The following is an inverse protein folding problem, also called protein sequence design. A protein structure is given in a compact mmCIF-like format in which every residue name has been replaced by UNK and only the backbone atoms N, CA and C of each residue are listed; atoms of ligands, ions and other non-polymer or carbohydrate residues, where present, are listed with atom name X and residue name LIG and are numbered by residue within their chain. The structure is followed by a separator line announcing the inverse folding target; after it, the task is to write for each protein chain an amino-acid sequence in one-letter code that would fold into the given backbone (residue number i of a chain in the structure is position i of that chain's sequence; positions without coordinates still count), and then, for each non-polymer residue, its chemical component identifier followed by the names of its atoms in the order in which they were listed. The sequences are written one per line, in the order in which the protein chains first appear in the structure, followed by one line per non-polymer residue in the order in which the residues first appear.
data_IF_999410797386
#
_entry.id   IF_999410797386
#
_cell.length_a   1.000
_cell.length_b   1.000
_cell.length_c   1.000
_cell.angle_alpha   90.00
_cell.angle_beta   90.00
_cell.angle_gamma   90.00
#
_symmetry.space_group_name_H-M   'P 1'
#
loop_
_entity.id
_entity.type
_entity.pdbx_description
1 polymer ?
#
# COMPACT_ATOMS: atom_id res chain seq x y z
N UNK A 1 -69.72 -20.70 3.86
CA UNK A 1 -69.97 -20.46 5.66
C UNK A 1 -69.23 -20.84 6.40
N UNK A 2 -68.24 -20.84 7.01
CA UNK A 2 -67.02 -21.17 7.69
C UNK A 2 -67.95 -20.73 9.39
N UNK A 3 -67.76 -21.88 10.28
CA UNK A 3 -66.31 -21.79 11.30
C UNK A 3 -65.68 -22.88 11.74
N UNK A 4 -64.97 -22.58 12.74
CA UNK A 4 -63.45 -22.22 13.30
C UNK A 4 -62.99 -22.75 14.38
N UNK A 5 -61.88 -22.47 14.86
CA UNK A 5 -61.29 -22.53 15.94
C UNK A 5 -60.50 -23.86 16.25
N UNK A 6 -59.64 -23.36 16.81
CA UNK A 6 -58.42 -24.40 17.14
C UNK A 6 -56.72 -24.80 17.54
N UNK A 7 -56.15 -23.64 18.28
CA UNK A 7 -54.41 -24.09 18.19
C UNK A 7 -54.42 -25.37 19.10
N UNK A 8 -53.15 -26.02 18.51
CA UNK A 8 -52.41 -27.26 19.06
C UNK A 8 -51.75 -26.84 20.25
N UNK A 9 -51.29 -27.84 20.94
CA UNK A 9 -50.36 -27.58 22.75
C UNK A 9 -49.25 -28.32 22.38
N UNK A 10 -48.40 -27.64 22.96
CA UNK A 10 -46.99 -28.02 24.10
C UNK A 10 -47.16 -29.39 23.95
N UNK A 11 -46.00 -30.15 24.38
CA UNK A 11 -44.70 -29.71 24.64
C UNK A 11 -43.47 -30.97 24.89
N UNK A 12 -42.46 -30.75 24.29
CA UNK A 12 -41.39 -31.59 25.23
C UNK A 12 -39.86 -31.12 24.57
N UNK A 13 -39.41 -30.21 25.51
CA UNK A 13 -38.04 -29.88 25.83
C UNK A 13 -37.20 -31.01 26.03
N UNK A 14 -35.82 -30.83 25.25
CA UNK A 14 -34.95 -32.04 25.48
C UNK A 14 -33.35 -30.87 25.87
N UNK A 15 -33.33 -30.48 26.26
CA UNK A 15 -31.94 -29.45 26.71
C UNK A 15 -30.56 -30.46 26.29
N UNK A 16 -29.69 -29.96 25.44
CA UNK A 16 -28.23 -29.96 25.50
C UNK A 16 -27.08 -29.01 26.09
N UNK A 17 -26.91 -29.27 27.54
CA UNK A 17 -25.80 -28.51 27.76
C UNK A 17 -24.89 -27.70 26.80
N UNK A 18 -24.56 -26.76 26.51
CA UNK A 18 -23.30 -26.15 25.70
C UNK A 18 -23.06 -25.05 26.81
N UNK A 19 -21.84 -25.21 27.67
CA UNK A 19 -20.95 -24.62 28.00
C UNK A 19 -20.22 -23.83 27.65
N UNK A 20 -19.82 -22.16 27.57
CA UNK A 20 -18.93 -21.64 26.22
C UNK A 20 -18.00 -21.38 26.33
N UNK A 21 -17.10 -22.45 25.59
CA UNK A 21 -15.87 -22.31 25.80
C UNK A 21 -14.50 -20.95 24.45
N UNK A 22 -15.58 -20.01 23.98
CA UNK A 22 -14.32 -19.51 22.99
C UNK A 22 -15.18 -17.63 23.01
N UNK A 23 -14.12 -16.89 23.54
CA UNK A 23 -14.65 -15.46 23.69
C UNK A 23 -15.22 -15.55 22.43
N UNK A 24 -16.39 -14.04 22.08
CA UNK A 24 -17.21 -13.47 20.79
C UNK A 24 -15.73 -12.68 20.36
N UNK A 25 -15.00 -13.82 19.63
CA UNK A 25 -14.38 -12.65 18.60
C UNK A 25 -15.14 -12.37 17.50
N UNK A 26 -16.02 -10.99 16.92
CA UNK A 26 -16.61 -10.53 15.98
C UNK A 26 -16.15 -11.32 14.66
N UNK A 27 -17.47 -11.64 13.79
CA UNK A 27 -17.14 -11.82 12.24
C UNK A 27 -17.02 -10.35 11.75
N UNK A 28 -15.76 -10.08 11.27
CA UNK A 28 -15.85 -8.78 10.44
C UNK A 28 -15.42 -9.22 9.12
N UNK A 29 -16.56 -8.87 8.15
CA UNK A 29 -16.62 -9.10 6.59
C UNK A 29 -14.96 -8.01 6.23
N UNK A 30 -14.17 -9.66 5.31
CA UNK A 30 -13.44 -8.97 4.88
C UNK A 30 -13.84 -9.03 3.40
N UNK A 31 -14.04 -7.71 2.84
CA UNK A 31 -14.08 -7.58 1.52
C UNK A 31 -13.11 -7.85 0.88
N UNK A 32 -12.84 -9.35 -0.06
CA UNK A 32 -11.77 -9.25 -0.75
C UNK A 32 -11.78 -8.91 -2.04
N UNK A 33 -11.61 -7.91 -2.43
CA UNK A 33 -11.32 -7.31 -3.90
C UNK A 33 -10.17 -8.18 -4.36
N UNK A 34 -10.81 -9.09 -5.62
CA UNK A 34 -10.60 -9.84 -6.28
C UNK A 34 -8.78 -9.14 -7.03
N UNK A 35 -8.21 -9.48 -6.68
CA UNK A 35 -6.48 -8.76 -7.01
C UNK A 35 -5.96 -9.62 -7.78
N UNK A 36 -5.93 -9.46 -9.38
CA UNK A 36 -5.64 -10.43 -9.97
C UNK A 36 -3.90 -9.75 -9.93
N UNK A 37 -2.96 -11.26 -9.89
CA UNK A 37 -1.68 -10.88 -9.67
C UNK A 37 -0.56 -11.95 -11.02
N UNK A 38 -0.34 -11.04 -11.81
CA UNK A 38 -0.15 -11.81 -13.16
C UNK A 38 1.32 -11.78 -13.08
N UNK A 39 2.45 -12.84 -13.11
CA UNK A 39 3.90 -13.05 -12.94
C UNK A 39 4.11 -13.20 -14.30
N UNK A 40 5.09 -11.83 -14.70
CA UNK A 40 5.55 -12.04 -16.51
C UNK A 40 7.00 -12.52 -16.24
N UNK A 41 7.65 -13.28 -16.59
CA UNK A 41 8.91 -13.90 -16.46
C UNK A 41 9.65 -12.84 -18.18
N UNK A 42 10.34 -12.20 -17.61
CA UNK A 42 11.21 -11.08 -18.70
C UNK A 42 12.73 -12.00 -19.30
N UNK A 43 12.77 -12.12 -20.19
CA UNK A 43 13.82 -12.72 -20.88
C UNK A 43 14.66 -11.39 -21.46
N UNK A 44 15.03 -10.23 -21.20
CA UNK A 44 15.95 -9.27 -21.91
C UNK A 44 17.11 -9.73 -22.48
N UNK A 45 17.52 -9.05 -23.72
CA UNK A 45 18.67 -9.12 -24.39
C UNK A 45 19.81 -7.87 -23.54
N UNK A 46 21.50 -7.86 -23.68
CA UNK A 46 21.89 -7.61 -23.67
C UNK A 46 21.53 -5.93 -23.72
N UNK A 47 21.09 -5.59 -25.00
CA UNK A 47 20.58 -4.19 -25.25
C UNK A 47 19.67 -3.94 -24.53
N UNK A 48 18.40 -4.83 -24.33
CA UNK A 48 17.16 -4.64 -23.18
C UNK A 48 17.85 -4.11 -22.32
N UNK A 49 18.76 -4.87 -21.60
CA UNK A 49 18.70 -4.58 -20.07
C UNK A 49 19.53 -3.41 -19.91
N UNK A 50 20.54 -2.85 -20.90
CA UNK A 50 21.12 -1.30 -21.19
C UNK A 50 20.03 -0.48 -20.81
N UNK A 51 18.85 -0.54 -21.71
CA UNK A 51 17.90 0.91 -21.78
C UNK A 51 16.91 0.38 -20.35
N UNK A 52 16.48 -0.63 -19.95
CA UNK A 52 16.10 -0.79 -18.74
C UNK A 52 16.55 -0.29 -17.38
N UNK A 53 17.86 -0.22 -17.32
CA UNK A 53 18.80 -0.22 -17.17
C UNK A 53 18.24 1.40 -16.11
N UNK A 54 18.92 2.12 -17.54
CA UNK A 54 18.65 3.33 -17.63
C UNK A 54 17.40 4.09 -17.54
N UNK A 55 16.29 3.37 -17.81
CA UNK A 55 14.79 4.04 -17.25
C UNK A 55 15.09 3.73 -15.76
N UNK A 56 15.68 2.51 -14.91
CA UNK A 56 15.35 2.40 -14.00
C UNK A 56 16.41 3.42 -13.16
N UNK A 57 17.18 4.25 -13.44
CA UNK A 57 17.97 4.90 -12.55
C UNK A 57 17.28 6.24 -12.82
N UNK A 58 16.37 6.65 -13.74
CA UNK A 58 16.00 7.88 -14.13
C UNK A 58 14.38 7.83 -13.06
N UNK A 59 13.75 6.63 -12.95
CA UNK A 59 12.72 6.29 -12.03
C UNK A 59 13.46 6.81 -10.76
N UNK A 60 14.55 6.11 -10.35
CA UNK A 60 15.03 6.28 -8.87
C UNK A 60 15.46 7.89 -8.56
N UNK A 61 16.12 8.57 -9.74
CA UNK A 61 16.30 9.81 -9.51
C UNK A 61 14.72 11.07 -9.20
N UNK A 62 13.95 10.62 -9.95
CA UNK A 62 12.68 11.34 -9.50
C UNK A 62 12.25 10.94 -8.22
N UNK A 63 11.99 9.84 -8.04
CA UNK A 63 11.70 9.13 -7.27
C UNK A 63 12.48 9.88 -5.68
N UNK A 64 13.58 9.76 -5.69
CA UNK A 64 14.39 10.50 -4.78
C UNK A 64 14.55 12.04 -4.67
N UNK A 65 14.08 12.49 -6.06
CA UNK A 65 14.11 14.10 -6.06
C UNK A 65 12.91 14.61 -5.09
N UNK A 66 11.78 14.20 -5.81
CA UNK A 66 10.80 14.20 -5.49
C UNK A 66 10.75 14.11 -3.98
N UNK A 67 11.05 13.04 -3.16
CA UNK A 67 10.86 12.40 -2.07
C UNK A 67 11.86 13.18 -0.94
N UNK A 68 12.75 13.73 -1.49
CA UNK A 68 13.92 14.61 -0.47
C UNK A 68 13.21 16.14 -0.11
N UNK A 69 12.65 16.74 -1.40
CA UNK A 69 11.94 18.04 -1.52
C UNK A 69 10.65 18.11 -0.45
N UNK A 70 10.05 16.67 -0.42
CA UNK A 70 8.64 16.72 0.25
C UNK A 70 8.92 16.04 2.09
N UNK A 71 10.35 15.69 1.97
CA UNK A 71 11.20 15.27 3.56
C UNK A 71 11.34 16.91 3.93
N UNK A 72 11.97 17.62 3.65
CA UNK A 72 12.24 18.90 3.64
C UNK A 72 11.56 19.43 4.29
N UNK A 73 10.17 19.79 3.92
CA UNK A 73 9.12 20.66 4.13
C UNK A 73 8.67 19.86 5.03
N UNK A 74 8.58 18.40 5.49
CA UNK A 74 8.04 17.46 6.48
C UNK A 74 8.80 17.73 7.98
N UNK A 75 10.34 18.25 7.73
CA UNK A 75 11.07 17.71 9.11
C UNK A 75 11.18 19.53 9.17
N UNK A 76 10.86 20.60 8.29
CA UNK A 76 10.75 21.89 8.55
C UNK A 76 9.49 22.16 9.21
N UNK A 77 8.61 21.10 9.46
CA UNK A 77 7.37 21.22 9.72
C UNK A 77 5.84 22.19 8.99
N UNK A 78 6.43 22.36 7.99
CA UNK A 78 5.53 22.58 6.79
C UNK A 78 4.37 21.43 6.43
N UNK A 79 3.53 21.60 5.79
CA UNK A 79 2.62 20.53 4.93
C UNK A 79 3.02 20.49 3.86
N UNK A 80 3.28 18.86 3.75
CA UNK A 80 4.03 18.28 2.45
C UNK A 80 2.77 18.71 1.52
N UNK A 81 3.36 19.34 0.34
CA UNK A 81 2.75 19.58 -0.91
C UNK A 81 2.93 18.55 -1.81
N UNK A 82 2.15 17.70 -1.87
CA UNK A 82 1.61 16.93 -2.86
C UNK A 82 1.57 16.78 -4.25
N UNK A 83 0.82 18.14 -4.30
CA UNK A 83 0.08 18.74 -6.07
C UNK A 83 1.53 19.80 -6.41
N UNK A 84 1.65 20.53 -5.53
CA UNK A 84 2.88 21.72 -6.63
C UNK A 84 4.34 21.20 -6.71
N UNK A 85 5.20 19.81 -6.22
CA UNK A 85 5.67 19.22 -6.44
C UNK A 85 5.73 18.33 -7.64
N UNK A 86 4.21 17.66 -8.08
CA UNK A 86 3.82 17.17 -8.87
C UNK A 86 3.76 17.62 -9.79
N UNK A 87 3.19 18.98 -10.51
CA UNK A 87 3.35 19.39 -11.70
C UNK A 87 5.07 19.70 -12.27
N UNK A 88 5.99 20.52 -10.95
CA UNK A 88 7.19 20.36 -10.92
C UNK A 88 7.64 19.55 -11.45
N UNK A 89 7.84 18.46 -10.95
CA UNK A 89 8.82 16.89 -11.89
C UNK A 89 8.16 16.47 -12.36
N UNK A 90 6.18 16.39 -12.58
CA UNK A 90 5.94 16.39 -13.98
C UNK A 90 6.85 16.26 -15.36
N UNK A 91 6.53 18.00 -15.28
CA UNK A 91 7.06 18.68 -16.59
C UNK A 91 8.79 18.53 -16.67
N UNK A 92 9.54 18.18 -15.44
CA UNK A 92 10.82 17.38 -15.82
C UNK A 92 11.45 16.39 -16.07
N UNK A 93 10.22 15.56 -15.98
CA UNK A 93 10.68 13.99 -16.15
C UNK A 93 9.19 13.33 -17.60
N UNK A 94 8.44 14.40 -17.67
CA UNK A 94 7.85 13.50 -18.88
C UNK A 94 8.16 13.14 -20.51
N UNK A 95 9.43 14.23 -20.52
CA UNK A 95 9.94 14.11 -21.51
C UNK A 95 11.35 12.55 -21.84
N UNK A 96 11.29 12.57 -20.50
CA UNK A 96 12.51 11.34 -20.22
C UNK A 96 11.77 10.23 -20.23
N UNK A 97 10.57 9.71 -19.08
CA UNK A 97 9.94 8.39 -19.13
C UNK A 97 8.90 8.21 -19.22
N UNK A 98 7.70 9.82 -20.02
CA UNK A 98 6.69 9.39 -20.45
C UNK A 98 5.54 9.29 -19.75
N UNK A 99 4.87 8.42 -19.92
CA UNK A 99 3.64 7.97 -18.84
C UNK A 99 4.34 7.28 -17.76
N UNK A 100 5.56 6.57 -18.05
CA UNK A 100 6.33 6.28 -16.41
C UNK A 100 6.44 6.81 -15.20
N UNK A 101 6.75 7.98 -15.45
CA UNK A 101 6.75 9.48 -14.50
C UNK A 101 6.05 9.60 -13.66
N UNK A 102 4.35 9.62 -14.66
CA UNK A 102 2.67 9.92 -13.40
C UNK A 102 3.10 8.38 -12.85
N UNK A 103 3.26 7.63 -13.00
CA UNK A 103 3.51 5.82 -12.29
C UNK A 103 4.21 6.29 -11.41
N UNK A 104 5.56 6.44 -11.33
CA UNK A 104 6.45 6.12 -10.04
C UNK A 104 6.29 7.68 -9.09
N UNK A 105 5.50 8.58 -10.04
CA UNK A 105 5.13 9.56 -8.98
C UNK A 105 3.56 9.66 -7.90
N UNK A 106 3.10 8.68 -8.50
CA UNK A 106 1.82 8.06 -7.71
C UNK A 106 2.19 7.07 -6.85
N UNK A 107 3.28 6.14 -6.86
CA UNK A 107 3.79 5.57 -5.56
C UNK A 107 4.21 6.26 -4.66
N UNK A 108 4.77 7.08 -5.14
CA UNK A 108 5.37 8.09 -3.78
C UNK A 108 4.27 8.90 -3.09
N UNK A 109 3.07 9.24 -3.74
CA UNK A 109 1.86 9.63 -3.25
C UNK A 109 1.43 8.55 -2.43
N UNK A 110 1.32 7.83 -2.69
CA UNK A 110 0.33 6.50 -1.91
C UNK A 110 1.78 6.41 -0.69
N UNK A 111 3.25 5.99 -1.11
CA UNK A 111 3.49 5.66 0.41
C UNK A 111 3.38 7.42 1.27
N UNK A 112 3.61 8.13 0.87
CA UNK A 112 3.07 9.86 1.38
C UNK A 112 1.61 9.32 2.22
N UNK A 113 0.98 9.02 1.82
CA UNK A 113 -0.01 9.13 2.08
C UNK A 113 -0.68 7.72 3.06
N UNK A 114 -0.04 6.89 2.67
CA UNK A 114 -0.32 5.80 4.07
C UNK A 114 1.12 5.97 5.18
N UNK A 115 1.50 7.09 5.12
CA UNK A 115 2.19 7.27 6.49
C UNK A 115 1.73 8.54 6.90
N UNK A 116 0.65 9.25 6.38
CA UNK A 116 -0.15 10.31 7.08
C UNK A 116 -1.21 9.58 7.98
N UNK A 117 -1.49 8.51 7.04
CA UNK A 117 -3.03 7.62 7.73
C UNK A 117 -1.89 6.77 9.21
N UNK A 118 -1.02 6.36 9.07
CA UNK A 118 -0.23 6.04 10.13
C UNK A 118 -0.34 7.33 10.94
N UNK A 119 0.71 8.23 10.65
CA UNK A 119 0.95 9.03 12.34
C UNK A 119 -0.74 9.27 12.56
N UNK A 120 -2.06 9.45 11.96
CA UNK A 120 -3.26 9.61 12.34
C UNK A 120 -3.90 8.72 13.22
N UNK A 121 -3.54 7.36 13.04
CA UNK A 121 -3.86 6.17 14.10
C UNK A 121 -2.73 6.18 15.21
N UNK A 122 -1.58 6.65 15.08
CA UNK A 122 -0.57 6.69 15.80
C UNK A 122 -1.11 8.04 17.16
N UNK A 123 -1.67 8.92 16.62
CA UNK A 123 -2.63 10.18 17.90
C UNK A 123 -3.75 9.40 18.11
N UNK A 124 -4.34 8.84 17.12
CA UNK A 124 -5.63 8.15 17.93
C UNK A 124 -5.46 6.91 19.50
N UNK A 125 -3.97 6.12 19.74
CA UNK A 125 -3.74 5.09 20.15
C UNK A 125 -4.38 3.93 19.53
N UNK A 126 -4.49 3.73 18.23
CA UNK A 126 -5.21 2.78 17.73
C UNK A 126 -4.11 1.95 16.82
N UNK A 127 -2.60 1.67 16.94
CA UNK A 127 -2.03 1.50 16.20
C UNK A 127 -1.78 0.02 16.94
N UNK A 128 -0.90 -1.15 16.72
CA UNK A 128 -0.89 -2.02 17.01
C UNK A 128 0.31 -2.16 17.81
N UNK A 129 0.03 -3.12 19.38
CA UNK A 129 1.22 -2.74 20.01
C UNK A 129 2.86 -3.16 19.67
N UNK A 130 2.88 -3.69 18.54
CA UNK A 130 4.02 -4.29 18.42
C UNK A 130 4.41 -3.14 17.07
N UNK A 131 3.96 -2.10 17.04
CA UNK A 131 4.63 -0.97 15.73
C UNK A 131 4.74 0.36 16.66
N UNK A 132 6.25 0.25 17.08
CA UNK A 132 6.32 1.45 17.81
C UNK A 132 6.90 2.84 17.36
N UNK A 133 7.03 2.47 15.98
CA UNK A 133 7.69 3.63 15.08
C UNK A 133 7.15 3.92 13.41
N UNK A 134 7.07 4.85 12.92
CA UNK A 134 6.31 5.47 12.12
C UNK A 134 7.55 5.97 11.29
N UNK A 135 8.32 5.94 10.11
CA UNK A 135 8.85 6.49 9.48
C UNK A 135 8.39 7.22 8.49
N UNK A 136 8.64 8.31 7.81
CA UNK A 136 8.59 9.01 6.48
C UNK A 136 9.22 7.74 5.09
N UNK A 137 8.67 8.43 4.74
CA UNK A 137 9.04 7.02 2.97
C UNK A 137 10.35 7.57 2.55
N UNK A 138 11.29 6.47 2.71
CA UNK A 138 12.75 6.13 2.58
C UNK A 138 13.18 6.36 0.91
N UNK A 139 14.44 6.95 0.51
CA UNK A 139 14.92 6.61 -0.65
C UNK A 139 14.90 5.54 -1.07
N UNK A 140 14.80 5.21 -2.82
CA UNK A 140 15.10 4.11 -3.11
C UNK A 140 16.48 4.19 -3.44
N UNK A 141 17.16 3.14 -2.87
CA UNK A 141 18.56 3.04 -2.74
C UNK A 141 19.07 1.01 -2.77
N UNK A 142 20.27 0.68 -3.38
CA UNK A 142 20.44 -0.80 -3.74
C UNK A 142 21.54 -0.59 -1.73
N UNK A 143 20.45 -1.69 -1.30
CA UNK A 143 21.10 -2.15 0.34
C UNK A 143 22.52 -2.28 0.15
N UNK A 144 23.35 -3.34 -1.17
CA UNK A 144 24.19 -3.32 -1.46
C UNK A 144 25.24 -2.57 -1.89
N UNK A 145 24.88 -2.30 -2.74
CA UNK A 145 26.00 -0.83 -4.01
C UNK A 145 25.59 0.50 -3.21
N UNK A 146 24.86 0.68 -1.68
CA UNK A 146 24.01 2.07 -1.85
C UNK A 146 23.68 3.28 -3.09
N UNK A 147 24.12 2.68 -3.78
CA UNK A 147 23.49 3.11 -5.30
C UNK A 147 21.74 3.57 -5.22
N UNK A 148 21.19 4.62 -6.29
CA UNK A 148 19.55 4.44 -6.24
C UNK A 148 19.10 3.06 -7.14
N UNK A 149 18.55 2.77 -6.33
CA UNK A 149 17.79 1.21 -6.80
C UNK A 149 16.40 1.35 -7.72
N UNK A 150 16.32 0.62 -8.92
CA UNK A 150 14.73 0.48 -9.59
C UNK A 150 13.79 0.13 -8.45
N UNK A 151 12.60 0.67 -8.56
CA UNK A 151 11.37 0.18 -7.75
C UNK A 151 11.19 -1.08 -7.46
N UNK A 152 11.44 -1.90 -5.95
CA UNK A 152 11.19 -3.30 -5.81
C UNK A 152 10.26 -4.26 -6.31
N UNK A 153 8.92 -3.73 -7.26
CA UNK A 153 8.33 -4.12 -8.05
C UNK A 153 8.60 -4.95 -8.68
N UNK A 154 9.78 -5.08 -9.38
CA UNK A 154 10.44 -5.59 -10.66
C UNK A 154 11.25 -7.33 -9.94
N UNK A 155 11.65 -6.92 -8.63
CA UNK A 155 12.70 -8.03 -8.21
C UNK A 155 12.44 -9.80 -8.46
N UNK A 156 12.58 -10.05 -9.14
CA UNK A 156 12.42 -11.90 -9.53
C UNK A 156 13.48 -12.29 -8.86
N UNK A 157 13.20 -12.87 -8.41
CA UNK A 157 14.26 -13.69 -7.02
C UNK A 157 14.42 -14.87 -7.93
N UNK A 158 15.52 -14.70 -8.61
CA UNK A 158 16.21 -15.73 -9.03
C UNK A 158 16.73 -16.93 -8.66
N UNK A 159 15.94 -18.25 -8.81
CA UNK A 159 16.36 -19.00 -8.10
C UNK A 159 17.40 -19.83 -9.20
#
# INVERSE_FOLDING_TARGET
MTPSSGQPSEDEEREPTFTPAIPEEGVYEVEYSNKRTNIVRLLPNGFQERKLRRLANECSKLFNGLNYERRQQFFHGEKVDLKGTWDKYYEKYKSTLGVNAQAVMQKNNEAWSSFFSLLKLKKQGKLPSHTNYVSPPRYWKDRETKRSKANPCSKTRSL
#
